data_IF_338186072433
#
_entry.id   IF_338186072433
#
_cell.length_a   1.000
_cell.length_b   1.000
_cell.length_c   1.000
_cell.angle_alpha   90.00
_cell.angle_beta   90.00
_cell.angle_gamma   90.00
#
_symmetry.space_group_name_H-M   'P 1'
#
loop_
_entity.id
_entity.type
_entity.pdbx_description
1 polymer ?
#
# COMPACT_ATOMS: atom_id res chain seq x y z
N UNK A 1 11.80 -15.79 -4.70
CA UNK A 1 11.15 -14.73 -5.26
C UNK A 1 9.71 -13.81 -4.77
N UNK A 2 10.01 -12.49 -4.33
CA UNK A 2 8.97 -12.20 -4.06
C UNK A 2 7.49 -11.95 -4.67
N UNK A 3 6.14 -12.10 -3.93
CA UNK A 3 5.03 -11.61 -4.47
C UNK A 3 5.07 -10.68 -5.49
N UNK A 4 4.30 -9.81 -6.07
CA UNK A 4 3.42 -8.81 -6.85
C UNK A 4 2.81 -8.28 -5.69
N UNK A 5 3.21 -6.59 -5.72
CA UNK A 5 2.42 -5.66 -5.01
C UNK A 5 1.33 -5.34 -5.76
N UNK A 6 -0.08 -5.12 -4.91
CA UNK A 6 -1.56 -4.92 -5.36
C UNK A 6 -1.97 -4.12 -4.84
N UNK A 7 -3.49 -3.32 -5.47
CA UNK A 7 -3.53 -2.32 -4.78
C UNK A 7 -4.45 -3.36 -3.47
N UNK A 8 -5.04 -2.22 -2.22
CA UNK A 8 -5.25 -2.99 -0.96
C UNK A 8 -4.06 -4.46 -0.59
N UNK A 9 -2.87 -4.38 -0.54
CA UNK A 9 -2.08 -4.95 -0.55
C UNK A 9 -1.34 -4.00 0.71
N UNK A 10 -0.82 -4.61 2.32
CA UNK A 10 -0.54 -3.77 3.20
C UNK A 10 1.17 -3.28 2.85
N UNK A 11 1.39 -2.23 3.71
CA UNK A 11 3.16 -2.03 3.91
C UNK A 11 2.97 -1.89 5.38
N UNK A 12 4.06 -2.53 5.97
CA UNK A 12 4.03 -2.99 7.19
C UNK A 12 4.38 -1.72 8.31
N UNK A 13 4.21 -1.97 9.66
CA UNK A 13 3.98 -1.04 10.52
C UNK A 13 5.58 -0.35 10.64
N UNK A 14 5.58 0.85 11.02
CA UNK A 14 6.98 1.05 11.62
C UNK A 14 6.83 2.49 12.69
N UNK A 15 8.00 2.37 13.66
CA UNK A 15 7.88 3.49 14.65
C UNK A 15 6.19 3.62 15.30
N UNK A 16 5.79 2.80 15.85
CA UNK A 16 4.40 3.02 16.48
C UNK A 16 3.34 2.90 15.78
N UNK A 17 3.39 3.65 14.20
CA UNK A 17 2.78 4.04 13.05
C UNK A 17 2.14 2.47 12.55
N UNK A 18 0.60 2.29 12.63
CA UNK A 18 -0.16 0.74 12.36
C UNK A 18 0.31 0.94 10.56
N UNK A 19 -0.06 -0.21 10.17
CA UNK A 19 0.10 -0.68 9.01
C UNK A 19 -1.09 -0.31 8.05
N UNK A 20 -0.56 0.19 6.98
CA UNK A 20 -2.03 0.78 6.19
C UNK A 20 -1.49 0.18 4.26
N UNK A 21 -2.74 0.30 3.58
CA UNK A 21 -2.81 -0.46 2.42
C UNK A 21 -2.23 0.32 1.42
N UNK A 22 -2.24 -0.12 0.51
CA UNK A 22 -1.99 0.95 -0.76
C UNK A 22 -3.25 1.10 -1.65
N UNK A 23 -3.50 2.39 -1.46
CA UNK A 23 -4.71 2.85 -2.30
C UNK A 23 -4.85 3.45 -3.44
N UNK A 24 -4.31 3.43 -4.76
CA UNK A 24 -4.12 3.48 -6.07
C UNK A 24 -3.13 2.43 -6.54
N UNK A 25 -3.07 2.25 -7.80
CA UNK A 25 -2.23 1.67 -8.82
C UNK A 25 -3.11 1.61 -10.01
N UNK A 26 -2.25 0.99 -10.94
CA UNK A 26 -2.35 0.86 -12.20
C UNK A 26 -3.17 1.05 -12.72
N UNK A 27 -4.12 2.01 -13.78
CA UNK A 27 -5.93 1.31 -14.76
C UNK A 27 -5.59 0.76 -15.69
N UNK A 28 -4.25 0.05 -16.38
CA UNK A 28 -4.32 -0.78 -17.42
C UNK A 28 -3.67 -2.52 -16.47
N UNK A 29 -3.07 -2.84 -15.65
CA UNK A 29 -2.55 -3.86 -15.75
C UNK A 29 -2.73 -4.04 -14.08
N UNK A 30 -3.16 -5.55 -14.20
CA UNK A 30 -3.94 -6.25 -12.92
C UNK A 30 -3.56 -7.28 -12.81
N UNK A 31 -3.14 -7.84 -11.60
CA UNK A 31 -2.28 -8.42 -11.23
C UNK A 31 -3.83 -9.49 -10.02
N UNK A 32 -3.97 -11.27 -10.57
CA UNK A 32 -4.87 -11.58 -9.87
C UNK A 32 -6.32 -11.14 -9.58
N UNK A 33 -6.53 -9.92 -10.56
CA UNK A 33 -7.54 -9.45 -11.14
C UNK A 33 -7.87 -7.57 -9.79
N UNK A 34 -6.54 -7.38 -9.29
CA UNK A 34 -6.31 -6.59 -8.35
C UNK A 34 -5.51 -5.25 -9.37
N UNK A 35 -5.53 -3.83 -9.29
CA UNK A 35 -4.68 -2.79 -10.03
C UNK A 35 -3.34 -3.15 -9.43
N UNK A 36 -2.46 -3.66 -10.47
CA UNK A 36 -0.71 -3.53 -10.24
C UNK A 36 -0.25 -2.75 -9.40
N UNK A 37 0.50 -2.62 -8.15
CA UNK A 37 1.01 -1.21 -7.67
C UNK A 37 2.46 -0.66 -8.24
N UNK A 38 2.76 0.34 -8.63
CA UNK A 38 3.81 0.75 -9.59
C UNK A 38 4.91 1.73 -8.04
N UNK A 39 6.10 1.88 -8.35
CA UNK A 39 6.54 2.92 -7.32
C UNK A 39 6.12 4.41 -7.76
N UNK A 40 5.84 5.11 -6.60
CA UNK A 40 5.25 6.21 -6.68
C UNK A 40 3.50 6.03 -6.32
N UNK A 41 2.73 4.87 -6.41
CA UNK A 41 1.48 4.39 -5.85
C UNK A 41 1.85 4.78 -4.36
N UNK A 42 0.11 5.42 -4.47
CA UNK A 42 0.50 5.98 -2.46
C UNK A 42 0.03 4.76 -1.52
N UNK A 43 -0.12 4.65 -0.04
CA UNK A 43 -0.53 3.86 0.70
C UNK A 43 -1.56 4.86 1.94
N UNK A 44 -2.55 4.48 2.14
CA UNK A 44 -3.19 5.48 3.48
C UNK A 44 -2.00 5.93 4.33
N UNK A 45 -1.94 7.25 4.66
CA UNK A 45 -1.42 8.07 5.80
C UNK A 45 -1.82 7.26 6.78
N UNK A 46 -0.96 7.50 7.70
CA UNK A 46 -1.41 6.63 9.46
C UNK A 46 -0.85 7.84 10.27
N UNK A 47 -1.18 7.87 11.38
CA UNK A 47 -0.90 8.90 12.45
C UNK A 47 -0.64 8.04 13.96
N UNK A 48 0.33 8.42 14.57
CA UNK A 48 0.24 7.78 16.10
C UNK A 48 -0.19 8.45 17.50
N UNK A 49 -0.73 8.50 18.84
CA UNK A 49 -1.10 8.98 19.58
C UNK A 49 0.22 10.25 19.45
N UNK A 50 -0.19 11.70 19.40
CA UNK A 50 0.83 12.81 20.13
C UNK A 50 1.33 13.12 18.83
N UNK A 51 1.38 12.34 17.68
CA UNK A 51 1.86 12.79 16.57
C UNK A 51 0.93 12.72 15.54
N UNK A 52 -0.15 13.42 15.29
CA UNK A 52 -0.62 13.82 14.75
C UNK A 52 -0.38 14.02 12.79
#
# INVERSE_FOLDING_TARGET
MPLAAKLTDKGTRHDGYYETAITAGSSTVFIDGLPAARQGDPLTPHAKPKHP
#
